data_IF_383981585796
#
_entry.id   IF_383981585796
#
_cell.length_a   1.000
_cell.length_b   1.000
_cell.length_c   1.000
_cell.angle_alpha   90.00
_cell.angle_beta   90.00
_cell.angle_gamma   90.00
#
_symmetry.space_group_name_H-M   'P 1'
#
loop_
_entity.id
_entity.type
_entity.pdbx_description
1 polymer ?
#
# COMPACT_ATOMS: atom_id res chain seq x y z
N UNK A 1 17.82 1.28 -1.21
CA UNK A 1 17.04 0.87 0.11
C UNK A 1 16.25 -0.54 -0.14
N UNK A 2 16.37 -1.04 0.76
CA UNK A 2 15.38 -2.66 0.66
C UNK A 2 14.51 -2.67 1.32
N UNK A 3 13.44 -3.51 1.07
CA UNK A 3 12.12 -3.49 1.65
C UNK A 3 12.02 -3.03 2.72
N UNK A 4 12.93 -4.17 3.26
CA UNK A 4 12.69 -3.95 5.15
C UNK A 4 12.79 -1.79 5.11
N UNK A 5 13.58 -1.70 4.82
CA UNK A 5 14.11 -0.44 5.14
C UNK A 5 12.94 0.57 4.17
N UNK A 6 12.27 0.29 3.23
CA UNK A 6 11.31 0.99 3.08
C UNK A 6 10.25 0.88 3.89
N UNK A 7 9.15 -0.33 4.05
CA UNK A 7 8.85 -0.49 5.21
C UNK A 7 8.87 -0.03 6.14
N UNK A 8 9.59 0.14 7.00
CA UNK A 8 10.03 0.83 8.60
C UNK A 8 9.85 2.28 8.54
N UNK A 9 10.00 3.30 7.02
CA UNK A 9 9.41 4.72 6.83
C UNK A 9 8.03 4.52 6.72
N UNK A 10 7.65 3.51 6.08
CA UNK A 10 6.38 3.35 5.56
C UNK A 10 5.33 3.16 7.04
N UNK A 11 5.85 2.42 7.67
CA UNK A 11 5.04 2.28 9.12
C UNK A 11 4.81 3.43 10.09
N UNK A 12 6.22 3.87 10.12
CA UNK A 12 6.30 5.12 10.77
C UNK A 12 6.01 6.36 10.26
N UNK A 13 5.30 6.74 8.52
CA UNK A 13 4.75 7.63 8.01
C UNK A 13 3.24 7.70 8.05
N UNK A 14 2.75 6.39 8.23
CA UNK A 14 1.71 6.19 8.21
C UNK A 14 0.66 5.86 9.90
N UNK A 15 1.91 6.10 10.99
CA UNK A 15 1.69 5.76 11.88
C UNK A 15 1.16 7.53 12.29
N UNK A 16 2.42 8.64 11.80
CA UNK A 16 2.57 10.10 11.73
C UNK A 16 1.20 10.52 11.12
N UNK A 17 1.08 10.02 9.96
CA UNK A 17 -0.32 10.66 9.39
C UNK A 17 -1.76 10.70 10.34
N UNK A 18 -2.47 9.22 10.97
CA UNK A 18 -3.48 8.89 11.58
C UNK A 18 -3.18 9.50 12.86
N UNK A 19 -2.01 9.93 13.65
CA UNK A 19 -2.16 10.45 14.64
C UNK A 19 -2.83 11.73 14.28
N UNK A 20 -1.79 12.66 13.42
CA UNK A 20 -2.63 13.96 12.71
C UNK A 20 -3.42 14.31 12.32
N UNK A 21 -4.30 13.33 12.06
CA UNK A 21 -5.64 13.84 10.99
C UNK A 21 -7.12 12.95 11.65
N UNK A 22 -6.37 11.74 12.50
CA UNK A 22 -7.65 11.10 13.13
C UNK A 22 -8.12 9.52 12.06
N UNK A 23 -8.48 9.05 12.79
CA UNK A 23 -9.80 8.32 11.65
C UNK A 23 -11.09 9.02 11.06
N UNK A 24 -11.35 8.57 10.45
CA UNK A 24 -13.01 9.20 9.71
C UNK A 24 -12.46 10.09 8.42
N UNK A 25 -11.42 10.66 7.75
CA UNK A 25 -11.53 10.48 6.58
C UNK A 25 -11.73 9.82 5.30
N UNK A 26 -11.93 10.18 4.18
CA UNK A 26 -11.76 8.90 2.91
C UNK A 26 -10.46 8.65 2.46
N UNK A 27 -10.42 7.39 1.86
CA UNK A 27 -8.90 6.63 1.66
C UNK A 27 -8.27 7.65 0.86
N UNK A 28 -8.93 8.18 -0.21
CA UNK A 28 -8.36 8.86 -1.18
C UNK A 28 -7.26 10.46 -0.27
N UNK A 29 -7.95 10.66 0.76
CA UNK A 29 -7.35 11.97 1.57
C UNK A 29 -6.16 11.53 2.31
N UNK A 30 -6.17 10.22 2.71
CA UNK A 30 -5.32 9.45 3.42
C UNK A 30 -3.72 8.94 2.28
N UNK A 31 -4.13 8.88 1.12
CA UNK A 31 -3.39 8.59 -0.19
C UNK A 31 -2.59 9.51 -0.53
N UNK A 32 -3.24 10.87 -0.76
CA UNK A 32 -2.51 12.44 -0.50
C UNK A 32 -1.92 12.73 0.48
N UNK A 33 -1.73 12.50 1.46
CA UNK A 33 -1.26 13.04 2.67
C UNK A 33 -0.33 12.04 3.18
N UNK A 34 -0.16 10.64 3.19
CA UNK A 34 0.90 9.49 3.31
C UNK A 34 1.77 9.61 2.21
N UNK A 35 1.17 10.57 0.69
CA UNK A 35 2.28 10.33 -0.39
C UNK A 35 3.32 11.44 0.19
N UNK A 36 2.98 12.67 0.63
CA UNK A 36 3.03 13.69 0.66
C UNK A 36 4.60 13.08 2.24
N UNK A 37 4.06 12.75 2.96
CA UNK A 37 5.14 12.41 3.80
C UNK A 37 6.22 11.51 3.97
N UNK A 38 5.58 10.34 2.87
CA UNK A 38 6.71 9.35 2.51
C UNK A 38 7.88 10.34 1.32
N UNK A 39 7.35 11.28 0.45
CA UNK A 39 8.00 12.33 -0.24
C UNK A 39 9.30 13.08 0.28
N UNK A 40 9.07 13.12 1.81
CA UNK A 40 9.81 14.09 2.32
C UNK A 40 11.28 12.86 3.27
N UNK A 41 10.81 11.88 2.63
CA UNK A 41 12.02 11.03 2.97
C UNK A 41 12.68 10.68 1.84
N UNK A 42 12.46 11.55 0.39
CA UNK A 42 13.51 11.10 -0.60
C UNK A 42 12.98 9.96 -1.40
N UNK A 43 12.31 9.52 -1.14
CA UNK A 43 11.56 8.08 -2.18
C UNK A 43 10.99 8.46 -3.29
N UNK A 44 11.72 7.69 -4.26
CA UNK A 44 10.27 7.61 -5.60
C UNK A 44 9.19 6.54 -5.40
N UNK A 45 8.13 7.44 -5.50
CA UNK A 45 6.49 7.26 -5.36
C UNK A 45 5.58 7.54 -6.96
N UNK A 46 4.91 6.17 -6.93
CA UNK A 46 3.84 6.66 -7.82
C UNK A 46 2.88 6.06 -7.51
N UNK A 47 1.79 7.31 -7.66
CA UNK A 47 0.49 6.77 -7.53
C UNK A 47 -0.67 6.35 -8.33
N UNK A 48 -1.85 5.23 -7.58
CA UNK A 48 -2.78 5.09 -8.41
C UNK A 48 -2.51 4.16 -9.61
N UNK A 49 -1.31 3.24 -9.60
CA UNK A 49 -0.48 2.95 -10.88
C UNK A 49 -1.80 1.61 -11.22
N UNK A 50 -1.90 1.60 -12.50
CA UNK A 50 -2.39 0.55 -13.19
C UNK A 50 -1.45 -0.91 -13.30
N UNK A 51 -2.34 -2.36 -12.78
CA UNK A 51 -1.85 -3.34 -12.50
C UNK A 51 -2.28 -4.05 -13.64
N UNK A 52 -1.33 -4.27 -14.57
CA UNK A 52 -2.19 -5.11 -15.99
C UNK A 52 -2.28 -6.66 -15.49
N UNK A 53 -2.89 -6.93 -16.07
CA UNK A 53 -3.50 -8.44 -16.29
C UNK A 53 -3.01 -9.05 -17.61
N UNK A 54 -2.78 -9.89 -17.19
CA UNK A 54 -2.23 -11.26 -18.45
C UNK A 54 -3.37 -12.52 -19.09
N UNK A 55 -4.43 -12.49 -19.64
CA UNK A 55 -5.45 -13.99 -20.14
C UNK A 55 -5.01 -13.96 -20.99
N UNK A 56 -4.77 -15.34 -21.85
CA UNK A 56 -5.24 -16.02 -23.09
C UNK A 56 -4.15 -14.97 -24.56
N UNK A 57 -3.27 -13.89 -24.12
CA UNK A 57 -2.44 -13.61 -24.55
C UNK A 57 -3.03 -11.89 -24.90
N UNK A 58 -4.31 -11.72 -24.16
CA UNK A 58 -4.57 -10.43 -23.98
C UNK A 58 -4.23 -9.55 -22.78
N UNK A 59 -3.53 -8.48 -22.98
CA UNK A 59 -3.16 -7.73 -21.84
C UNK A 59 -4.00 -6.37 -21.97
N UNK A 60 -4.22 -6.37 -20.49
CA UNK A 60 -5.30 -5.22 -20.36
C UNK A 60 -4.71 -4.62 -18.86
N UNK A 61 -5.29 -3.47 -18.35
CA UNK A 61 -5.25 -2.97 -17.47
C UNK A 61 -6.71 -2.10 -16.93
N UNK A 62 -7.44 -2.55 -17.04
CA UNK A 62 -8.92 -2.92 -16.67
C UNK A 62 -8.99 -3.87 -15.61
N UNK A 63 -8.76 -3.26 -14.23
CA UNK A 63 -9.14 -4.40 -13.41
C UNK A 63 -8.69 -4.16 -11.87
N UNK A 64 -7.40 -3.89 -12.06
CA UNK A 64 -6.73 -3.15 -10.51
C UNK A 64 -5.83 -2.38 -10.59
N UNK A 65 -5.72 -1.45 -9.51
CA UNK A 65 -4.92 -0.08 -9.39
C UNK A 65 -4.22 -0.13 -7.90
N UNK A 66 -2.87 -0.12 -8.01
CA UNK A 66 -2.45 0.06 -6.96
C UNK A 66 -2.12 1.61 -6.00
N UNK A 67 -2.97 1.77 -5.01
CA UNK A 67 -3.04 3.07 -4.65
C UNK A 67 -1.50 3.73 -4.51
N UNK A 68 -0.61 3.23 -4.23
CA UNK A 68 0.84 3.25 -4.06
C UNK A 68 1.87 2.34 -4.13
N UNK A 69 3.07 2.91 -4.76
CA UNK A 69 4.17 2.10 -5.35
C UNK A 69 5.34 2.66 -5.03
N UNK A 70 6.04 2.09 -4.30
CA UNK A 70 7.47 2.84 -3.88
C UNK A 70 8.44 1.87 -3.91
N UNK A 71 9.56 2.72 -4.84
CA UNK A 71 10.82 2.32 -5.28
C UNK A 71 10.89 1.14 -6.48
N UNK A 72 9.62 1.03 -6.71
CA UNK A 72 9.47 -0.33 -8.00
C UNK A 72 9.16 -1.27 -6.79
N UNK A 73 9.51 -1.23 -5.47
CA UNK A 73 9.26 -2.69 -4.62
C UNK A 73 8.44 -2.55 -3.45
N UNK A 74 7.97 -1.56 -3.14
CA UNK A 74 6.51 -1.79 -2.14
C UNK A 74 5.34 -1.48 -2.52
N UNK A 75 4.26 -2.32 -2.29
CA UNK A 75 2.97 -1.81 -2.47
C UNK A 75 2.39 -1.10 -1.56
N UNK A 76 1.63 -0.05 -1.36
CA UNK A 76 0.45 0.06 -0.22
C UNK A 76 -0.84 0.05 -1.25
N UNK A 77 -1.92 -0.72 -0.02
CA UNK A 77 -3.28 -0.13 -0.38
C UNK A 77 -3.84 0.35 1.14
N UNK A 78 -4.62 0.96 0.64
CA UNK A 78 -4.89 1.91 1.90
C UNK A 78 -6.64 1.51 2.09
N UNK A 79 -6.94 1.55 3.06
CA UNK A 79 -8.59 1.41 3.67
C UNK A 79 -9.23 2.42 4.59
N UNK A 80 -10.13 2.81 4.52
CA UNK A 80 -10.64 3.53 5.91
C UNK A 80 -11.98 3.18 5.98
N UNK A 81 -12.31 1.78 6.51
CA UNK A 81 -13.42 0.93 6.90
C UNK A 81 -13.25 0.44 8.33
N UNK A 82 -14.40 0.09 8.76
CA UNK A 82 -14.30 -0.60 10.27
C UNK A 82 -13.21 -1.52 10.74
N UNK A 83 -12.74 -2.64 9.37
CA UNK A 83 -12.49 -3.88 9.50
C UNK A 83 -11.84 -4.06 7.89
N UNK A 84 -10.71 -4.52 7.74
CA UNK A 84 -10.26 -5.66 6.85
C UNK A 84 -10.47 -7.12 6.82
N UNK A 85 -10.71 -6.91 5.27
CA UNK A 85 -11.51 -8.79 5.26
C UNK A 85 -9.92 -9.74 4.70
N UNK A 86 -10.50 -11.02 4.28
CA UNK A 86 -9.59 -11.79 3.78
C UNK A 86 -9.19 -11.50 2.48
N UNK A 87 -10.37 -10.62 1.81
CA UNK A 87 -9.92 -10.57 0.00
C UNK A 87 -9.49 -9.20 0.19
N UNK A 88 -9.24 -8.35 0.82
CA UNK A 88 -8.35 -7.54 0.93
C UNK A 88 -6.91 -7.50 0.91
N UNK A 89 -6.74 -8.31 1.63
CA UNK A 89 -5.34 -9.27 1.69
C UNK A 89 -4.84 -9.78 0.18
N UNK A 90 -6.16 -10.57 0.40
CA UNK A 90 -5.60 -11.45 -0.91
C UNK A 90 -5.41 -10.62 -2.27
N UNK A 91 -5.93 -9.36 -2.47
CA UNK A 91 -5.88 -8.69 -3.45
C UNK A 91 -4.34 -7.91 -3.11
N UNK A 92 -3.88 -7.43 -2.18
CA UNK A 92 -2.67 -7.31 -2.34
C UNK A 92 -1.37 -8.35 -2.70
N UNK A 93 -1.85 -9.03 -2.12
CA UNK A 93 -0.96 -10.40 -2.36
C UNK A 93 -0.90 -10.84 -4.68
N UNK A 94 -2.11 -10.42 -4.69
CA UNK A 94 -2.27 -10.53 -5.92
C UNK A 94 -1.46 -9.58 -6.80
N UNK A 95 -1.60 -8.40 -6.37
CA UNK A 95 -0.64 -7.24 -6.96
C UNK A 95 0.98 -7.59 -7.00
N UNK A 96 1.30 -7.83 -5.51
CA UNK A 96 2.43 -8.40 -5.48
C UNK A 96 3.04 -9.26 -6.67
N UNK A 97 2.43 -10.31 -6.97
CA UNK A 97 2.55 -11.65 -7.89
C UNK A 97 2.13 -10.97 -9.39
N UNK A 98 1.71 -10.11 -9.79
CA UNK A 98 1.44 -9.49 -10.75
C UNK A 98 2.71 -8.35 -11.23
N UNK A 99 3.02 -7.96 -10.23
CA UNK A 99 3.96 -6.94 -10.30
C UNK A 99 5.69 -7.12 -10.53
N UNK A 100 5.68 -8.05 -9.82
CA UNK A 100 6.92 -8.97 -9.18
C UNK A 100 7.57 -8.54 -7.81
N UNK A 101 6.79 -7.17 -7.16
CA UNK A 101 6.96 -6.74 -6.32
C UNK A 101 7.24 -8.07 -4.99
N UNK A 102 7.85 -8.30 -4.07
CA UNK A 102 7.85 -8.78 -2.86
C UNK A 102 7.19 -8.31 -1.40
N UNK A 103 7.06 -7.06 -1.16
CA UNK A 103 6.60 -6.59 -0.04
C UNK A 103 5.37 -5.66 -0.24
N UNK A 104 4.25 -5.95 0.05
CA UNK A 104 3.21 -5.43 0.64
C UNK A 104 2.47 -4.70 1.84
N UNK A 105 1.83 -3.79 1.64
CA UNK A 105 0.92 -2.91 3.02
C UNK A 105 -0.61 -2.86 2.70
N UNK A 106 -1.41 -3.30 3.56
CA UNK A 106 -2.28 -2.75 3.58
C UNK A 106 -2.75 -1.95 4.75
N UNK A 107 -3.20 -0.65 4.53
CA UNK A 107 -3.25 0.25 5.65
C UNK A 107 -4.38 0.47 6.29
N UNK A 108 -5.47 0.15 6.86
CA UNK A 108 -6.14 0.53 7.42
C UNK A 108 -6.17 1.93 8.38
N UNK A 109 -6.87 2.68 7.69
CA UNK A 109 -7.09 4.39 8.52
C UNK A 109 -8.12 3.81 9.96
N UNK A 110 -9.09 3.42 8.95
CA UNK A 110 -10.36 3.33 9.87
C UNK A 110 -10.12 2.60 11.48
N UNK A 111 -9.10 2.29 11.62
CA UNK A 111 -8.97 1.30 13.01
C UNK A 111 -8.77 2.80 13.83
N UNK A 112 -9.58 2.35 15.41
CA UNK A 112 -9.13 3.83 16.69
C UNK A 112 -6.84 3.94 16.90
N UNK A 113 -6.34 2.88 16.11
CA UNK A 113 -5.07 3.15 16.19
C UNK A 113 -4.70 2.31 15.25
N UNK A 114 -3.55 3.30 14.81
CA UNK A 114 -2.86 2.99 13.29
C UNK A 114 -2.10 1.29 13.51
N UNK A 115 -1.22 1.09 14.54
CA UNK A 115 -1.03 -0.08 14.54
C UNK A 115 -1.77 -1.73 13.98
N UNK A 116 -2.59 -1.37 14.57
CA UNK A 116 -3.83 -2.01 14.39
C UNK A 116 -4.66 -2.40 13.12
N UNK A 117 -4.20 -1.07 11.93
CA UNK A 117 -4.63 -0.98 11.00
C UNK A 117 -3.52 -1.84 9.97
N UNK A 118 -2.39 -1.80 10.22
CA UNK A 118 -1.36 -2.60 9.39
C UNK A 118 -1.19 -3.90 9.66
N UNK A 119 -0.90 -4.49 8.11
CA UNK A 119 -1.38 -5.41 7.73
C UNK A 119 0.28 -5.75 6.57
N UNK A 120 1.33 -6.29 6.88
CA UNK A 120 2.40 -6.43 5.87
C UNK A 120 2.01 -8.04 5.60
N UNK A 121 2.23 -7.90 4.26
CA UNK A 121 1.95 -8.91 3.05
C UNK A 121 3.26 -9.11 2.72
N UNK A 122 3.61 -10.37 2.23
CA UNK A 122 4.84 -10.92 1.71
C UNK A 122 4.86 -11.64 0.68
N UNK A 123 5.53 -11.47 -0.75
CA UNK A 123 5.47 -12.44 -1.95
C UNK A 123 6.77 -13.02 -2.03
N UNK A 124 6.91 -14.36 -1.20
CA UNK A 124 8.37 -15.07 -1.45
C UNK A 124 9.38 -14.56 -0.32
N UNK A 125 10.44 -14.41 -0.52
CA UNK A 125 11.40 -13.81 0.49
C UNK A 125 12.32 -12.63 -0.07
N UNK A 126 12.15 -12.07 1.28
CA UNK A 126 12.66 -10.39 1.75
C UNK A 126 14.45 -10.74 1.96
N UNK A 127 14.87 -9.70 1.17
CA UNK A 127 16.67 -9.72 1.11
C UNK A 127 16.49 -8.63 2.74
#
# INVERSE_FOLDING_TARGET
>A
MTENEIGKVVVDAAIAVHKALCPGLYENVYEVVLTHELKKHGLNIERQVPVSIEYDGIKFDEGFRADIIIENKVILELKSIESVTKAHKKQVLTYLRLTECKLGYLLNFGEDLMKDGITRIINGELK
#
